data_IF_305920966588
#
_entry.id   IF_305920966588
#
_cell.length_a   1.000
_cell.length_b   1.000
_cell.length_c   1.000
_cell.angle_alpha   90.00
_cell.angle_beta   90.00
_cell.angle_gamma   90.00
#
_symmetry.space_group_name_H-M   'P 1'
#
loop_
_entity.id
_entity.type
_entity.pdbx_description
1 polymer ?
#
# COMPACT_ATOMS: atom_id res chain seq x y z
N UNK A 1 30.71 37.85 -39.21
CA UNK A 1 30.02 38.52 -39.93
C UNK A 1 28.97 39.27 -39.04
N UNK A 2 29.27 40.37 -38.20
CA UNK A 2 28.93 41.64 -38.27
C UNK A 2 27.51 41.73 -37.38
N UNK A 3 27.74 42.35 -36.04
CA UNK A 3 27.92 43.79 -35.58
C UNK A 3 26.42 44.36 -36.07
N UNK A 4 25.88 45.29 -34.64
CA UNK A 4 26.43 46.13 -33.93
C UNK A 4 25.72 46.60 -32.83
N UNK A 5 25.71 46.90 -31.34
CA UNK A 5 26.02 48.41 -30.87
C UNK A 5 24.97 49.48 -31.26
N UNK A 6 24.84 50.42 -29.86
CA UNK A 6 25.00 51.29 -29.58
C UNK A 6 24.39 52.12 -28.49
N UNK A 7 24.31 51.89 -27.15
CA UNK A 7 25.33 53.26 -26.37
C UNK A 7 24.65 54.31 -26.77
N UNK A 8 23.98 54.73 -25.66
CA UNK A 8 24.25 56.21 -24.89
C UNK A 8 22.82 56.62 -24.20
N UNK A 9 23.19 56.61 -22.88
CA UNK A 9 23.95 58.22 -22.01
C UNK A 9 23.15 59.41 -22.29
N UNK A 10 23.59 59.99 -21.08
CA UNK A 10 23.50 61.53 -20.52
C UNK A 10 22.05 62.32 -20.39
N UNK A 11 22.11 63.31 -19.61
CA UNK A 11 22.40 63.96 -18.14
C UNK A 11 21.47 64.77 -17.58
N UNK A 12 22.31 65.04 -16.21
CA UNK A 12 21.31 65.70 -15.38
C UNK A 12 21.96 67.59 -15.74
N UNK A 13 21.42 68.43 -15.30
CA UNK A 13 22.07 69.04 -14.13
C UNK A 13 21.05 70.05 -13.07
N UNK A 14 21.69 70.15 -12.33
CA UNK A 14 21.56 71.46 -11.38
C UNK A 14 21.39 72.51 -11.20
N UNK A 15 20.66 73.21 -10.07
CA UNK A 15 21.75 74.56 -9.04
C UNK A 15 20.06 75.29 -8.57
N UNK A 16 20.22 75.49 -7.56
CA UNK A 16 21.10 76.63 -6.33
C UNK A 16 20.40 77.52 -6.77
N UNK A 17 20.37 78.11 -5.27
CA UNK A 17 20.11 79.36 -4.76
C UNK A 17 18.99 80.21 -4.90
N UNK A 18 18.17 81.07 -3.45
CA UNK A 18 19.14 81.59 -2.04
C UNK A 18 17.70 82.77 -1.94
N UNK A 19 16.96 83.04 -0.74
CA UNK A 19 17.32 84.62 -0.07
C UNK A 19 16.05 84.05 0.89
N UNK A 20 16.69 84.99 1.60
CA UNK A 20 16.19 85.64 3.18
C UNK A 20 14.71 86.32 2.80
N UNK A 21 14.51 86.58 4.11
CA UNK A 21 13.77 87.75 4.40
C UNK A 21 12.52 87.64 5.35
N UNK A 22 12.84 87.60 7.00
CA UNK A 22 12.34 89.27 7.39
C UNK A 22 11.33 88.65 8.47
N UNK A 23 11.29 88.52 9.80
CA UNK A 23 10.73 89.01 10.69
C UNK A 23 9.23 89.45 10.84
N UNK A 24 8.05 88.70 11.33
CA UNK A 24 7.60 89.44 13.07
C UNK A 24 6.51 88.54 13.50
N UNK A 25 6.77 89.06 14.78
CA UNK A 25 5.87 87.83 15.94
C UNK A 25 4.21 88.20 16.32
N UNK A 26 3.80 87.30 16.11
CA UNK A 26 2.08 87.29 16.58
C UNK A 26 1.52 86.04 17.58
N UNK A 27 1.88 86.61 18.99
CA UNK A 27 1.10 84.89 20.04
C UNK A 27 -0.34 84.68 19.60
N UNK A 28 -0.48 83.20 19.11
CA UNK A 28 -1.99 83.12 19.60
C UNK A 28 -1.69 81.36 19.99
N UNK A 29 -2.52 81.32 21.19
CA UNK A 29 -2.32 80.22 22.41
C UNK A 29 -2.74 78.52 21.51
N UNK A 30 -2.06 78.04 21.63
CA UNK A 30 -1.76 76.47 21.08
C UNK A 30 -3.43 75.55 21.69
N UNK A 31 -3.79 74.96 20.66
CA UNK A 31 -4.86 74.05 20.98
C UNK A 31 -3.81 72.86 20.61
N UNK A 32 -3.72 71.68 21.45
CA UNK A 32 -2.86 70.27 21.00
C UNK A 32 -3.50 69.77 19.98
N UNK A 33 -2.53 68.73 19.08
CA UNK A 33 -3.04 67.75 17.92
C UNK A 33 -3.87 67.26 18.59
N UNK A 34 -4.48 66.27 18.61
CA UNK A 34 -5.78 65.01 18.59
C UNK A 34 -4.52 63.99 18.43
N UNK A 35 -4.63 63.35 19.88
CA UNK A 35 -3.95 61.82 20.02
C UNK A 35 -3.97 61.44 19.17
N UNK A 36 -3.72 60.96 18.11
CA UNK A 36 -3.80 59.57 16.93
C UNK A 36 -4.04 58.17 17.89
N UNK A 37 -5.06 57.66 18.59
CA UNK A 37 -5.24 56.50 18.98
C UNK A 37 -4.94 55.48 18.53
N UNK A 38 -3.31 54.92 18.63
CA UNK A 38 -2.87 53.89 18.38
C UNK A 38 -3.75 52.42 17.77
N UNK A 39 -4.35 52.15 16.15
CA UNK A 39 -4.60 51.47 16.07
C UNK A 39 -3.59 50.02 15.85
N UNK A 40 -2.85 49.78 17.41
CA UNK A 40 -1.43 48.46 17.01
C UNK A 40 -2.30 47.79 17.76
N UNK A 41 -3.28 47.77 18.53
CA UNK A 41 -3.65 46.65 19.29
C UNK A 41 -4.80 45.69 18.46
N UNK A 42 -5.73 46.02 17.31
CA UNK A 42 -6.62 45.72 16.97
C UNK A 42 -5.97 44.57 15.83
N UNK A 43 -4.80 45.55 15.18
CA UNK A 43 -3.70 44.30 14.23
C UNK A 43 -3.33 43.00 14.88
N UNK A 44 -2.48 43.23 16.13
CA UNK A 44 -2.12 42.08 16.95
C UNK A 44 -3.08 41.15 17.07
N UNK A 45 -4.51 41.74 17.87
CA UNK A 45 -5.55 40.68 18.25
C UNK A 45 -6.00 39.64 16.72
N UNK A 46 -5.77 40.30 16.03
CA UNK A 46 -6.49 39.45 14.15
C UNK A 46 -5.12 38.74 14.04
N UNK A 47 -3.84 39.46 14.34
CA UNK A 47 -3.02 38.24 13.68
C UNK A 47 -2.93 37.25 14.67
N UNK A 48 -2.87 37.41 15.98
CA UNK A 48 -3.17 36.26 16.79
C UNK A 48 -4.52 35.45 16.79
N UNK A 49 -5.52 35.46 16.29
CA UNK A 49 -6.81 35.17 16.48
C UNK A 49 -6.22 34.30 14.65
N UNK A 50 -6.14 34.73 13.72
CA UNK A 50 -5.74 34.41 12.51
C UNK A 50 -4.68 33.01 12.75
N UNK A 51 -3.31 33.35 13.47
CA UNK A 51 -2.75 32.41 13.84
C UNK A 51 -3.30 30.93 14.82
N UNK A 52 -4.21 31.42 15.50
CA UNK A 52 -5.21 30.82 16.29
C UNK A 52 -6.25 29.74 15.46
N UNK A 53 -6.74 30.43 14.55
CA UNK A 53 -7.59 29.76 13.87
C UNK A 53 -6.77 28.77 12.70
N UNK A 54 -5.12 29.21 12.06
CA UNK A 54 -4.67 28.69 11.53
C UNK A 54 -4.01 27.10 12.67
N UNK A 55 -3.58 27.44 13.45
CA UNK A 55 -3.00 26.11 14.21
C UNK A 55 -4.29 25.44 14.72
N UNK A 56 -5.11 25.57 15.01
CA UNK A 56 -6.68 24.74 15.25
C UNK A 56 -6.99 24.07 13.84
N UNK A 57 -7.42 24.50 12.90
CA UNK A 57 -7.13 23.81 11.15
C UNK A 57 -5.87 22.74 10.91
N UNK A 58 -4.68 23.20 11.31
CA UNK A 58 -3.89 22.66 10.84
C UNK A 58 -4.13 21.20 12.22
N UNK A 59 -4.18 21.29 13.24
CA UNK A 59 -4.45 20.23 14.49
C UNK A 59 -5.38 19.28 13.75
N UNK A 60 -7.06 19.86 13.25
CA UNK A 60 -8.18 18.77 12.89
C UNK A 60 -7.84 17.87 11.63
N UNK A 61 -7.15 19.18 10.54
CA UNK A 61 -6.77 18.35 9.42
C UNK A 61 -5.40 16.81 9.46
N UNK A 62 -4.40 17.59 10.82
CA UNK A 62 -3.64 16.32 11.04
C UNK A 62 -4.85 14.70 12.01
N UNK A 63 -5.44 15.41 12.82
CA UNK A 63 -6.56 14.72 13.16
C UNK A 63 -7.25 13.76 12.64
N UNK A 64 -7.88 14.53 11.48
CA UNK A 64 -8.09 13.65 9.81
C UNK A 64 -7.22 12.71 9.74
N UNK A 65 -6.09 13.02 9.47
CA UNK A 65 -5.43 12.26 8.75
C UNK A 65 -5.48 11.06 9.66
N UNK A 66 -5.06 11.32 10.62
CA UNK A 66 -4.84 10.31 11.66
C UNK A 66 -5.93 9.18 11.89
N UNK A 67 -6.89 9.29 12.30
CA UNK A 67 -8.06 9.01 11.95
C UNK A 67 -8.70 8.03 10.93
N UNK A 68 -8.23 8.38 9.74
CA UNK A 68 -8.83 7.96 7.99
C UNK A 68 -7.39 7.02 8.09
N UNK A 69 -6.23 7.44 8.65
CA UNK A 69 -5.12 6.69 8.40
C UNK A 69 -5.61 4.66 9.44
N UNK A 70 -5.84 5.55 10.83
CA UNK A 70 -6.22 4.58 11.50
C UNK A 70 -7.55 3.17 11.37
N UNK A 71 -8.01 3.83 10.45
CA UNK A 71 -9.26 3.61 9.99
C UNK A 71 -9.36 2.28 8.88
N UNK A 72 -7.98 2.70 8.08
CA UNK A 72 -7.52 1.29 6.93
C UNK A 72 -6.99 0.67 7.38
N UNK A 73 -5.74 1.33 8.46
CA UNK A 73 -4.92 0.05 9.46
C UNK A 73 -5.59 -0.89 10.66
N UNK A 74 -7.02 -0.63 11.23
CA UNK A 74 -6.96 -1.53 12.06
C UNK A 74 -7.03 -2.92 11.72
N UNK A 75 -7.61 -3.46 13.25
CA UNK A 75 -7.14 -5.06 13.26
C UNK A 75 -8.05 -5.64 12.29
N UNK A 76 -8.01 -6.46 11.98
CA UNK A 76 -8.67 -7.48 11.05
C UNK A 76 -9.20 -8.91 11.32
N UNK A 77 -9.95 -9.09 11.81
CA UNK A 77 -10.35 -10.44 12.57
C UNK A 77 -10.68 -11.22 11.56
N UNK A 78 -10.46 -13.00 11.70
CA UNK A 78 -10.74 -13.60 11.22
C UNK A 78 -12.37 -13.72 10.94
N UNK A 79 -13.08 -14.06 9.34
CA UNK A 79 -13.84 -13.78 9.34
C UNK A 79 -14.99 -15.44 9.84
N UNK A 80 -15.91 -14.90 9.74
CA UNK A 80 -16.98 -16.38 10.31
C UNK A 80 -17.01 -17.09 8.81
N UNK A 81 -16.29 -18.39 8.39
CA UNK A 81 -16.03 -19.45 7.56
C UNK A 81 -17.28 -19.92 6.97
N UNK A 82 -18.19 -19.97 8.00
CA UNK A 82 -19.63 -20.36 7.77
C UNK A 82 -20.56 -19.48 7.08
N UNK A 83 -20.25 -18.36 6.77
CA UNK A 83 -20.57 -17.14 6.22
C UNK A 83 -19.46 -16.52 5.20
N UNK A 84 -18.81 -17.80 4.54
CA UNK A 84 -18.16 -17.21 3.13
C UNK A 84 -18.37 -18.16 2.19
N UNK A 85 -17.79 -17.84 0.74
CA UNK A 85 -18.16 -18.01 -0.28
C UNK A 85 -16.82 -18.96 -0.96
N UNK A 86 -15.97 -18.43 -0.56
CA UNK A 86 -14.62 -19.27 -1.02
C UNK A 86 -13.98 -20.16 -0.32
N UNK A 87 -12.73 -20.94 -0.82
CA UNK A 87 -11.88 -21.75 -0.14
C UNK A 87 -10.98 -20.89 0.77
N UNK A 88 -11.57 -20.66 1.92
CA UNK A 88 -10.80 -19.64 3.00
C UNK A 88 -10.62 -20.49 4.22
N UNK A 89 -10.59 -21.83 4.34
CA UNK A 89 -10.08 -22.55 5.54
C UNK A 89 -9.84 -23.89 5.52
N UNK A 90 -9.23 -24.64 6.22
CA UNK A 90 -8.32 -25.55 5.80
C UNK A 90 -9.01 -26.97 5.61
N UNK A 91 -10.27 -26.91 6.47
CA UNK A 91 -11.48 -27.76 5.58
C UNK A 91 -12.32 -27.61 4.74
N UNK A 92 -11.95 -26.97 4.02
CA UNK A 92 -12.39 -26.61 2.85
C UNK A 92 -11.20 -26.62 1.30
N UNK A 93 -10.39 -26.88 2.05
CA UNK A 93 -9.01 -27.39 1.29
C UNK A 93 -8.79 -28.67 0.41
N UNK A 94 -7.78 -28.91 -0.43
CA UNK A 94 -7.93 -30.12 -1.46
C UNK A 94 -7.99 -31.13 -0.28
N UNK A 95 -8.31 -32.57 -0.48
CA UNK A 95 -8.36 -33.33 0.69
C UNK A 95 -6.39 -34.00 0.73
N UNK A 96 -5.93 -34.10 1.76
CA UNK A 96 -4.77 -34.23 1.53
C UNK A 96 -3.79 -33.22 2.00
N UNK A 97 -4.05 -32.08 1.69
CA UNK A 97 -3.22 -30.98 2.29
C UNK A 97 -2.51 -31.06 3.39
N UNK A 98 -1.64 -31.07 4.04
CA UNK A 98 -0.79 -30.69 5.00
C UNK A 98 -0.32 -29.41 5.58
N UNK A 99 -0.82 -28.78 6.79
CA UNK A 99 -0.58 -27.80 7.08
C UNK A 99 0.29 -27.79 8.44
N UNK A 100 1.64 -27.41 8.87
CA UNK A 100 1.62 -27.01 10.01
C UNK A 100 2.15 -25.58 10.50
N UNK A 101 1.64 -25.26 11.64
CA UNK A 101 1.67 -24.21 12.49
C UNK A 101 3.26 -24.11 13.03
N UNK A 102 3.52 -22.40 12.65
CA UNK A 102 4.49 -21.74 12.90
C UNK A 102 4.60 -20.52 13.67
N UNK A 103 5.15 -20.23 14.48
CA UNK A 103 5.59 -18.90 15.21
C UNK A 103 6.79 -18.65 14.93
N UNK A 104 6.46 -17.06 14.81
CA UNK A 104 7.82 -16.44 14.09
C UNK A 104 7.35 -14.82 14.99
N UNK A 105 8.60 -14.07 15.43
CA UNK A 105 8.39 -12.94 15.73
C UNK A 105 8.96 -11.41 14.77
N UNK A 106 7.91 -10.61 14.87
CA UNK A 106 8.30 -9.47 13.69
C UNK A 106 8.28 -7.97 14.75
N UNK A 107 9.59 -7.38 15.54
CA UNK A 107 9.82 -6.49 16.11
C UNK A 107 8.64 -6.68 17.65
N UNK A 108 8.87 -8.26 17.58
CA UNK A 108 8.24 -8.96 19.22
C UNK A 108 7.23 -9.24 19.85
N UNK A 109 6.37 -8.69 17.93
CA UNK A 109 4.95 -9.28 18.47
C UNK A 109 4.78 -10.61 17.33
N UNK A 110 4.11 -11.72 18.33
CA UNK A 110 4.33 -13.14 18.00
C UNK A 110 3.34 -13.14 16.58
N UNK A 111 3.71 -13.88 15.46
CA UNK A 111 2.92 -13.65 13.58
C UNK A 111 3.06 -15.59 14.21
N UNK A 112 1.48 -15.81 13.74
CA UNK A 112 0.89 -16.93 12.93
C UNK A 112 1.61 -17.37 11.84
N UNK A 113 2.30 -18.65 11.51
CA UNK A 113 2.80 -19.02 10.30
C UNK A 113 2.33 -20.52 10.05
N UNK A 114 2.16 -20.73 8.60
CA UNK A 114 1.48 -22.01 7.92
C UNK A 114 2.62 -22.38 7.02
N UNK A 115 2.99 -23.76 7.27
CA UNK A 115 3.86 -24.38 6.77
C UNK A 115 2.98 -25.61 6.30
N UNK A 116 3.13 -25.58 4.66
CA UNK A 116 2.59 -26.57 3.77
C UNK A 116 3.39 -27.56 3.07
N UNK A 117 4.00 -28.48 3.29
CA UNK A 117 4.93 -29.16 2.92
C UNK A 117 4.85 -29.95 1.83
N UNK A 118 5.73 -30.29 0.42
CA UNK A 118 5.53 -30.67 -0.29
C UNK A 118 6.85 -32.34 -0.33
N UNK A 119 6.20 -33.55 -0.88
CA UNK A 119 6.94 -34.72 -0.49
C UNK A 119 8.33 -34.62 -0.94
N UNK A 120 9.00 -33.88 -1.80
CA UNK A 120 10.20 -33.78 -2.41
C UNK A 120 10.20 -32.27 -3.42
N UNK A 121 10.02 -31.11 -2.47
CA UNK A 121 9.93 -29.86 -2.59
C UNK A 121 11.32 -29.27 -4.09
N UNK A 122 11.04 -28.81 -5.04
CA UNK A 122 11.73 -27.66 -5.61
C UNK A 122 12.21 -26.70 -5.65
N UNK A 123 11.56 -26.34 -4.26
CA UNK A 123 12.17 -25.13 -3.44
C UNK A 123 10.60 -24.66 -2.31
N UNK A 124 11.09 -23.67 -1.58
CA UNK A 124 9.88 -22.61 -0.56
C UNK A 124 9.16 -21.63 -1.68
N UNK A 125 8.06 -21.83 -1.40
CA UNK A 125 7.41 -20.59 -1.71
C UNK A 125 7.02 -20.19 -1.19
N UNK A 126 7.25 -18.81 -0.21
CA UNK A 126 6.15 -17.99 0.24
C UNK A 126 5.15 -16.93 -0.19
N UNK A 127 4.04 -17.03 0.15
CA UNK A 127 2.62 -16.00 -0.35
C UNK A 127 2.24 -15.73 0.95
N UNK A 128 2.14 -14.44 0.27
CA UNK A 128 1.90 -13.09 1.25
C UNK A 128 0.57 -12.20 0.71
N UNK A 129 -0.22 -11.97 1.47
CA UNK A 129 -1.91 -11.83 1.34
C UNK A 129 -1.93 -10.49 1.44
N UNK A 130 -2.99 -9.90 0.55
CA UNK A 130 -3.45 -8.39 0.67
C UNK A 130 -3.89 -7.88 2.05
N UNK A 131 -4.20 -6.50 2.05
CA UNK A 131 -4.50 -6.07 3.09
C UNK A 131 -6.22 -6.76 3.39
N UNK A 132 -6.33 -6.23 4.75
CA UNK A 132 -7.87 -6.59 4.84
C UNK A 132 -8.17 -8.20 4.32
N UNK A 133 -7.27 -9.05 4.66
CA UNK A 133 -7.06 -10.39 4.70
C UNK A 133 -6.48 -11.10 5.20
N UNK A 134 -6.31 -12.52 5.46
CA UNK A 134 -5.53 -13.35 5.73
C UNK A 134 -4.68 -14.60 5.08
N UNK A 135 -3.67 -15.62 5.60
CA UNK A 135 -3.25 -16.48 5.65
C UNK A 135 -4.23 -17.43 4.53
N UNK A 136 -4.94 -17.75 5.32
CA UNK A 136 -6.81 -18.77 4.75
C UNK A 136 -7.13 -18.12 3.52
N UNK A 137 -6.98 -17.14 3.27
CA UNK A 137 -7.85 -16.52 1.90
C UNK A 137 -7.27 -16.74 0.69
N UNK A 138 -5.95 -16.97 1.28
CA UNK A 138 -5.05 -17.70 -0.62
C UNK A 138 -4.46 -19.15 -0.57
N UNK A 139 -5.82 -19.77 0.13
CA UNK A 139 -5.35 -21.52 0.28
C UNK A 139 -5.45 -21.73 -1.36
N UNK A 140 -6.19 -21.17 -2.32
CA UNK A 140 -6.09 -21.91 -3.90
C UNK A 140 -5.13 -21.41 -4.26
N UNK A 141 -3.97 -20.35 -4.36
CA UNK A 141 -2.89 -20.13 -4.41
C UNK A 141 -2.33 -20.96 -3.92
N UNK A 142 -1.53 -21.40 -2.31
CA UNK A 142 -1.26 -22.35 -1.51
C UNK A 142 -1.37 -23.71 -2.25
N UNK A 143 -2.63 -24.51 -2.51
CA UNK A 143 -2.82 -25.66 -3.15
C UNK A 143 -2.01 -25.77 -4.25
N UNK A 144 -2.64 -24.93 -5.67
CA UNK A 144 -1.96 -24.64 -6.52
C UNK A 144 -0.31 -25.19 -6.67
N UNK A 145 0.18 -24.40 -5.47
CA UNK A 145 2.22 -24.50 -5.13
C UNK A 145 2.63 -25.60 -4.89
N UNK A 146 1.71 -26.29 -4.11
CA UNK A 146 1.92 -27.82 -3.26
C UNK A 146 1.80 -28.53 -4.23
N UNK A 147 0.89 -28.37 -5.38
CA UNK A 147 0.40 -29.58 -6.89
C UNK A 147 1.61 -29.36 -7.43
N UNK A 148 2.53 -27.93 -7.76
CA UNK A 148 3.31 -28.10 -8.89
C UNK A 148 4.65 -28.31 -8.23
N UNK A 149 4.67 -28.84 -6.70
CA UNK A 149 5.70 -29.08 -6.27
C UNK A 149 6.61 -28.39 -5.52
N UNK A 150 6.02 -27.31 -5.29
CA UNK A 150 6.74 -26.58 -3.76
C UNK A 150 6.30 -26.86 -2.39
N UNK A 151 7.29 -26.73 -1.56
CA UNK A 151 6.30 -26.29 -0.10
C UNK A 151 5.95 -24.78 -0.28
N UNK A 152 5.19 -25.04 0.80
CA UNK A 152 4.63 -23.22 0.59
C UNK A 152 4.61 -22.97 2.33
N UNK A 153 5.14 -21.69 2.32
CA UNK A 153 4.93 -20.65 3.78
C UNK A 153 4.32 -19.88 3.83
N UNK A 154 3.12 -19.48 4.61
CA UNK A 154 2.28 -18.05 4.61
C UNK A 154 2.11 -17.99 5.94
N UNK A 155 1.37 -16.61 6.14
CA UNK A 155 1.65 -16.15 7.75
C UNK A 155 0.67 -15.00 7.44
N UNK A 156 0.27 -14.72 8.45
CA UNK A 156 -0.97 -13.46 9.13
C UNK A 156 0.02 -12.63 9.53
N UNK A 157 -0.11 -11.37 8.50
CA UNK A 157 0.38 -10.37 8.83
C UNK A 157 0.13 -9.63 10.20
N UNK A 158 1.06 -9.13 11.07
CA UNK A 158 0.78 -8.16 12.46
C UNK A 158 -0.70 -7.79 12.11
N UNK A 159 -1.57 -8.12 13.30
CA UNK A 159 -3.17 -7.26 13.24
C UNK A 159 -4.10 -7.64 12.12
N UNK A 160 -3.81 -8.93 12.08
CA UNK A 160 -4.47 -9.86 11.22
C UNK A 160 -4.89 -11.14 11.09
N UNK A 161 -5.93 -11.73 11.55
CA UNK A 161 -6.72 -12.89 11.91
C UNK A 161 -5.43 -13.71 13.27
N UNK A 162 -4.76 -14.68 13.29
CA UNK A 162 -4.37 -15.63 14.55
C UNK A 162 -2.84 -14.89 14.87
N UNK A 163 -2.46 -13.92 14.13
CA UNK A 163 -1.33 -12.81 14.54
C UNK A 163 -1.67 -12.00 15.46
N UNK A 164 -0.48 -11.83 16.42
CA UNK A 164 -0.93 -10.47 17.53
C UNK A 164 -0.92 -9.33 16.74
N UNK A 165 -0.91 -8.36 17.69
CA UNK A 165 -0.88 -6.95 17.34
C UNK A 165 -2.65 -6.22 17.32
N UNK A 166 -2.85 -4.65 17.82
CA UNK A 166 -3.91 -4.39 17.91
C UNK A 166 -4.33 -3.89 16.66
N UNK A 167 -3.91 -3.46 15.82
CA UNK A 167 -3.73 -2.94 14.35
C UNK A 167 -2.57 -3.49 13.13
N UNK A 168 -2.99 -3.51 11.93
CA UNK A 168 -2.44 -3.65 10.96
C UNK A 168 -1.04 -2.34 11.04
N UNK A 169 -0.74 -1.28 11.76
CA UNK A 169 0.04 -0.42 11.81
C UNK A 169 0.23 0.47 10.56
N UNK A 170 0.27 -0.06 8.90
CA UNK A 170 0.72 0.94 8.02
C UNK A 170 1.28 0.10 6.94
N UNK A 171 1.38 0.87 6.02
CA UNK A 171 1.63 0.37 4.63
C UNK A 171 3.31 -0.67 3.85
N UNK A 172 3.88 -0.37 4.94
CA UNK A 172 4.99 -0.64 5.37
C UNK A 172 4.88 -2.22 6.17
N UNK A 173 4.20 -2.15 6.93
CA UNK A 173 3.80 -3.55 7.78
C UNK A 173 4.45 -4.58 6.70
N UNK A 174 3.45 -5.02 5.93
CA UNK A 174 3.64 -6.00 4.75
C UNK A 174 4.86 -6.00 4.61
N UNK A 175 5.99 -5.37 4.30
CA UNK A 175 7.39 -5.22 4.01
C UNK A 175 7.82 -5.78 5.28
N UNK A 176 7.99 -5.06 6.58
CA UNK A 176 8.71 -5.28 7.48
C UNK A 176 8.31 -6.72 8.20
N UNK A 177 7.04 -7.10 8.16
CA UNK A 177 6.65 -8.86 8.68
C UNK A 177 7.32 -9.99 7.60
N UNK A 178 7.10 -9.84 6.41
CA UNK A 178 7.94 -10.28 5.62
C UNK A 178 9.78 -10.75 5.46
N UNK A 179 10.45 -9.52 5.93
CA UNK A 179 11.63 -9.22 6.35
C UNK A 179 12.02 -10.49 7.65
N UNK A 180 11.10 -10.14 8.56
CA UNK A 180 11.24 -11.01 9.17
C UNK A 180 11.06 -12.29 9.35
N UNK A 181 10.03 -12.43 8.40
CA UNK A 181 9.29 -14.28 7.96
C UNK A 181 10.70 -14.63 7.26
N UNK A 182 11.26 -13.97 6.26
CA UNK A 182 12.19 -14.60 5.36
C UNK A 182 13.71 -15.11 6.58
N UNK A 183 13.45 -13.66 7.23
CA UNK A 183 14.72 -13.94 8.04
C UNK A 183 14.43 -15.05 8.56
N UNK A 184 13.31 -15.31 9.54
CA UNK A 184 12.59 -16.64 10.02
C UNK A 184 13.42 -17.68 9.42
N UNK A 185 12.68 -17.82 8.23
CA UNK A 185 12.81 -19.17 7.50
C UNK A 185 14.44 -19.48 6.91
N UNK A 186 14.95 -18.35 6.96
CA UNK A 186 16.31 -18.50 6.67
C UNK A 186 17.32 -18.46 7.59
N UNK A 187 16.79 -18.99 9.00
CA UNK A 187 17.32 -19.54 10.24
C UNK A 187 17.43 -20.81 10.77
N UNK A 188 16.03 -21.17 10.21
CA UNK A 188 15.44 -22.85 10.38
C UNK A 188 16.38 -23.62 9.41
N UNK A 189 16.59 -24.61 10.28
CA UNK A 189 17.33 -25.71 9.71
C UNK A 189 16.36 -26.41 8.57
N UNK A 190 15.25 -26.69 8.97
CA UNK A 190 14.29 -27.30 8.10
C UNK A 190 14.18 -26.98 6.32
N UNK A 191 13.86 -25.30 6.78
CA UNK A 191 14.34 -24.87 4.89
C UNK A 191 15.89 -24.63 4.83
N UNK A 192 16.60 -25.32 5.04
CA UNK A 192 18.18 -25.30 4.69
C UNK A 192 18.23 -25.61 3.24
N UNK A 193 18.58 -25.32 2.32
CA UNK A 193 18.81 -25.87 0.54
C UNK A 193 17.95 -25.43 -0.66
N UNK A 194 16.88 -25.15 -0.03
CA UNK A 194 15.66 -24.90 -0.28
C UNK A 194 15.79 -23.54 -1.34
N UNK A 195 15.67 -23.46 -2.35
CA UNK A 195 15.49 -21.58 -3.27
C UNK A 195 14.19 -21.35 -2.71
N UNK A 196 13.86 -19.54 -2.45
CA UNK A 196 12.95 -19.24 -2.22
C UNK A 196 12.47 -18.53 -2.87
N UNK A 197 11.35 -18.13 -3.59
CA UNK A 197 10.32 -18.25 -4.71
C UNK A 197 9.16 -17.15 -3.36
N UNK A 198 8.78 -15.81 -4.21
CA UNK A 198 7.89 -15.17 -3.11
C UNK A 198 6.67 -15.04 -4.21
N UNK A 199 5.43 -15.24 -3.91
CA UNK A 199 4.05 -14.40 -4.33
C UNK A 199 3.71 -13.51 -3.07
N UNK A 200 2.96 -12.40 -4.23
CA UNK A 200 2.44 -11.23 -3.37
C UNK A 200 0.98 -10.98 -4.08
N UNK A 201 -0.19 -10.57 -3.48
CA UNK A 201 -1.03 -10.02 -4.11
C UNK A 201 -1.43 -8.68 -2.96
N UNK A 202 -1.59 -7.58 -4.18
CA UNK A 202 -1.73 -6.37 -3.14
C UNK A 202 -1.09 -5.10 -2.75
N UNK A 203 -1.23 -5.79 -1.36
CA UNK A 203 -0.13 -5.50 -0.41
C UNK A 203 0.77 -6.04 -0.05
N UNK A 204 0.66 -7.54 -0.18
CA UNK A 204 1.73 -8.37 -0.12
C UNK A 204 2.48 -8.22 -1.18
N UNK A 205 1.87 -8.07 -2.70
CA UNK A 205 2.71 -8.27 -3.46
C UNK A 205 3.87 -6.68 -3.78
N UNK A 206 3.24 -5.47 -3.17
CA UNK A 206 4.50 -4.97 -2.51
C UNK A 206 5.12 -5.13 -1.62
N UNK A 207 5.21 -5.80 -0.82
CA UNK A 207 5.90 -6.34 0.13
C UNK A 207 7.20 -7.46 -0.54
N UNK A 208 6.86 -8.19 -1.27
CA UNK A 208 7.55 -9.19 -2.20
C UNK A 208 8.10 -8.47 -3.29
N UNK A 209 7.97 -7.50 -3.90
CA UNK A 209 8.77 -6.73 -4.58
C UNK A 209 9.86 -5.58 -3.99
N UNK A 210 9.65 -5.28 -2.98
CA UNK A 210 10.22 -4.10 -1.95
C UNK A 210 11.01 -5.16 -1.32
N UNK A 211 11.23 -6.04 -1.02
CA UNK A 211 12.08 -6.84 -0.17
C UNK A 211 13.55 -7.58 -0.92
N UNK A 212 13.01 -8.12 -2.29
CA UNK A 212 14.30 -8.62 -2.67
C UNK A 212 15.72 -8.20 -2.18
N UNK A 213 16.14 -6.95 -2.51
CA UNK A 213 17.18 -6.52 -2.31
C UNK A 213 17.82 -6.61 -0.73
N UNK A 214 16.93 -7.57 0.36
CA UNK A 214 17.42 -7.82 1.35
C UNK A 214 17.93 -9.25 1.64
N UNK A 215 17.01 -10.18 0.57
CA UNK A 215 17.46 -11.50 1.22
C UNK A 215 17.84 -12.16 -0.23
N UNK A 216 19.36 -12.62 -0.43
CA UNK A 216 19.84 -13.55 -1.09
C UNK A 216 19.03 -15.12 -1.68
N UNK A 217 18.22 -15.42 -1.01
CA UNK A 217 18.07 -16.70 -0.78
C UNK A 217 17.30 -16.51 -1.52
N UNK A 218 15.94 -15.03 -1.77
CA UNK A 218 15.26 -15.22 -3.03
C UNK A 218 15.70 -15.40 -4.06
N UNK A 219 15.06 -16.60 -5.28
CA UNK A 219 15.74 -16.65 -6.19
C UNK A 219 14.48 -16.36 -7.39
N UNK A 220 13.28 -16.16 -6.86
CA UNK A 220 12.17 -15.30 -7.99
C UNK A 220 11.11 -14.41 -7.44
N UNK A 221 10.64 -13.78 -7.90
CA UNK A 221 8.98 -13.29 -7.61
C UNK A 221 8.14 -13.03 -8.00
N UNK A 222 7.10 -13.27 -7.83
CA UNK A 222 5.92 -12.80 -8.41
C UNK A 222 4.72 -11.74 -7.92
N UNK A 223 4.83 -11.09 -8.28
CA UNK A 223 3.87 -9.56 -7.64
C UNK A 223 2.23 -9.53 -8.49
N UNK A 224 1.33 -9.76 -8.01
CA UNK A 224 0.39 -9.72 -8.62
C UNK A 224 -0.84 -8.39 -8.36
N UNK A 225 -1.00 -7.29 -8.64
CA UNK A 225 -2.33 -6.57 -8.41
C UNK A 225 -1.29 -5.44 -7.50
N UNK A 226 -0.28 -5.22 -7.21
CA UNK A 226 0.12 -4.29 -6.50
C UNK A 226 0.75 -3.10 -6.80
N UNK A 227 0.88 -2.53 -5.73
CA UNK A 227 1.16 -1.01 -5.65
C UNK A 227 2.48 -0.77 -5.62
N UNK A 228 3.11 0.55 -6.05
CA UNK A 228 4.78 0.41 -6.54
C UNK A 228 5.37 0.97 -4.94
N UNK A 229 4.86 1.64 -4.50
CA UNK A 229 5.00 2.77 -2.67
C UNK A 229 3.48 2.76 -2.24
N UNK A 230 3.59 2.41 -0.96
CA UNK A 230 2.52 2.50 0.10
C UNK A 230 2.33 3.96 0.38
N UNK A 231 3.18 4.53 0.75
CA UNK A 231 2.60 6.35 0.82
C UNK A 231 2.37 7.15 -0.12
N UNK A 232 2.62 7.01 -1.42
CA UNK A 232 1.66 7.63 -2.77
C UNK A 232 0.43 6.88 -3.01
N UNK A 233 0.61 5.70 -2.73
CA UNK A 233 -1.05 5.00 -2.71
C UNK A 233 -1.68 5.06 -1.07
N UNK A 234 -1.39 5.40 -0.26
CA UNK A 234 -2.45 6.50 0.75
C UNK A 234 -2.68 8.10 0.21
N UNK A 235 -1.42 8.61 -0.11
CA UNK A 235 -1.91 9.97 -0.90
C UNK A 235 -2.88 9.93 -1.54
N UNK A 236 -2.79 9.30 -2.98
CA UNK A 236 -4.00 8.79 -4.64
C UNK A 236 -5.36 8.56 -3.49
N UNK A 237 -5.29 7.74 -2.24
CA UNK A 237 -6.53 7.29 -2.00
C UNK A 237 -7.31 8.36 -0.80
N UNK A 238 -6.09 9.67 -0.16
CA UNK A 238 -6.55 10.17 0.29
C UNK A 238 -7.34 11.12 -0.85
N UNK A 239 -6.76 11.54 -1.70
CA UNK A 239 -7.33 12.52 -2.86
C UNK A 239 -8.56 11.67 -3.53
N UNK A 240 -8.85 10.54 -3.48
CA UNK A 240 -10.28 10.28 -4.54
C UNK A 240 -11.01 10.21 -3.09
N UNK A 241 -10.88 10.17 -2.11
CA UNK A 241 -12.08 10.00 -0.83
C UNK A 241 -12.65 11.61 -0.54
N UNK A 242 -11.21 12.09 -0.38
CA UNK A 242 -11.18 13.26 0.91
C UNK A 242 -10.74 14.53 -0.10
N UNK A 243 -10.62 14.66 -1.36
CA UNK A 243 -10.04 15.34 -2.07
C UNK A 243 -8.75 15.93 -1.79
N UNK A 244 -8.07 17.13 -3.10
CA UNK A 244 -6.80 17.25 -2.34
C UNK A 244 -6.49 18.01 -0.51
N UNK A 245 -8.08 18.41 -0.19
CA UNK A 245 -7.29 18.59 1.28
C UNK A 245 -7.05 17.74 2.38
N UNK A 246 -7.62 16.32 1.79
CA UNK A 246 -6.71 15.39 2.58
C UNK A 246 -5.77 14.60 2.34
N UNK A 247 -5.08 15.30 1.34
CA UNK A 247 -3.74 14.14 0.45
C UNK A 247 -2.46 15.52 0.11
N UNK A 248 -3.10 16.22 0.34
CA UNK A 248 -1.96 17.71 -0.11
C UNK A 248 -1.51 18.34 0.94
N UNK A 249 -0.29 19.35 0.76
CA UNK A 249 -0.03 19.95 2.64
C UNK A 249 0.21 19.68 3.49
N UNK A 250 -0.48 19.90 4.45
CA UNK A 250 -0.50 19.57 6.17
C UNK A 250 -0.80 18.15 6.43
N UNK A 251 -1.56 17.47 5.74
CA UNK A 251 -2.02 16.41 5.70
C UNK A 251 -0.18 14.98 4.94
N UNK A 252 -0.22 15.68 3.87
CA UNK A 252 0.73 15.50 3.20
C UNK A 252 2.37 15.54 3.90
N UNK A 253 2.29 16.17 4.54
CA UNK A 253 3.44 16.83 5.62
C UNK A 253 3.57 15.66 6.79
N UNK A 254 2.23 15.47 7.64
CA UNK A 254 2.10 14.50 8.47
C UNK A 254 2.36 13.03 8.11
N UNK A 255 2.03 12.72 7.34
CA UNK A 255 1.39 11.23 6.98
C UNK A 255 3.06 10.62 6.21
N UNK A 256 3.77 11.88 6.13
CA UNK A 256 5.54 11.20 5.80
C UNK A 256 6.42 11.36 6.88
N UNK A 257 6.26 11.93 7.75
CA UNK A 257 7.01 12.11 9.46
C UNK A 257 6.01 11.10 9.66
N UNK A 258 4.78 10.94 9.78
CA UNK A 258 4.42 9.44 10.44
C UNK A 258 4.65 8.37 10.41
N UNK A 259 4.86 8.20 8.97
CA UNK A 259 5.47 6.75 8.01
C UNK A 259 6.76 6.63 8.26
N UNK A 260 7.72 7.82 8.67
CA UNK A 260 8.87 7.70 9.34
C UNK A 260 9.10 7.37 10.60
N UNK A 261 8.46 7.78 11.23
CA UNK A 261 8.40 7.50 13.13
C UNK A 261 8.23 5.89 13.24
N UNK A 262 7.20 5.35 12.10
CA UNK A 262 6.31 3.79 12.22
C UNK A 262 7.85 3.13 12.10
N UNK A 263 8.24 3.49 10.40
CA UNK A 263 9.00 2.15 10.10
C UNK A 263 10.27 2.81 9.55
N UNK A 264 11.10 3.68 9.62
CA UNK A 264 12.50 4.04 9.75
C UNK A 264 13.09 3.65 8.28
N UNK A 265 13.93 3.18 8.28
CA UNK A 265 14.36 2.53 7.13
C UNK A 265 13.56 2.25 6.15
N UNK A 266 12.48 1.26 6.26
CA UNK A 266 11.56 0.40 5.40
C UNK A 266 10.44 1.67 4.57
N UNK A 267 11.03 3.02 4.88
CA UNK A 267 9.68 4.07 3.89
C UNK A 267 10.57 3.97 3.10
N UNK A 268 11.92 3.67 2.82
CA UNK A 268 12.93 3.90 1.62
C UNK A 268 12.56 3.11 0.34
N UNK A 269 12.30 1.77 1.09
CA UNK A 269 12.00 0.89 -0.02
C UNK A 269 10.92 1.32 -0.74
N UNK A 270 10.68 0.68 -2.05
CA UNK A 270 9.78 0.28 -3.32
C UNK A 270 9.58 -0.54 -4.09
N UNK A 271 8.61 -1.02 -4.61
CA UNK A 271 8.96 -2.24 -5.52
C UNK A 271 10.00 -2.10 -6.76
N UNK A 272 9.50 -0.56 -7.20
CA UNK A 272 10.73 -0.48 -8.30
C UNK A 272 12.09 -0.82 -7.81
N UNK A 273 12.37 -0.04 -6.96
CA UNK A 273 13.83 -0.01 -6.61
C UNK A 273 14.29 -1.66 -5.70
N UNK A 274 13.01 -2.14 -5.37
CA UNK A 274 13.25 -3.46 -4.62
C UNK A 274 14.26 -4.44 -6.29
N UNK A 275 13.17 -4.46 -7.04
CA UNK A 275 13.33 -5.11 -8.71
C UNK A 275 14.68 -4.68 -9.24
N UNK A 276 15.02 -3.07 -9.44
CA UNK A 276 16.01 -2.55 -9.82
C UNK A 276 17.44 -3.27 -9.04
N UNK A 277 17.22 -3.49 -7.83
CA UNK A 277 18.02 -4.28 -7.07
C UNK A 277 18.49 -5.48 -6.89
N UNK A 278 18.18 -6.13 -7.76
CA UNK A 278 18.45 -7.56 -7.40
C UNK A 278 17.98 -8.27 -9.67
N UNK A 279 18.64 -9.22 -9.72
CA UNK A 279 18.93 -9.77 -10.92
C UNK A 279 18.58 -10.81 -11.18
N UNK A 280 17.08 -10.95 -9.77
CA UNK A 280 15.65 -12.52 -9.86
C UNK A 280 15.18 -12.37 -11.10
N UNK A 281 14.37 -13.08 -11.70
CA UNK A 281 13.26 -13.21 -12.68
C UNK A 281 12.09 -12.74 -11.30
N UNK A 282 11.45 -11.55 -12.24
CA UNK A 282 9.95 -10.94 -11.60
C UNK A 282 8.86 -10.86 -13.00
N UNK A 283 7.80 -11.48 -12.24
CA UNK A 283 6.58 -11.61 -13.05
C UNK A 283 5.57 -10.09 -12.34
N UNK A 284 5.63 -9.22 -13.00
CA UNK A 284 4.38 -8.45 -12.82
C UNK A 284 3.23 -8.67 -13.39
N UNK A 285 2.25 -9.09 -12.64
CA UNK A 285 0.64 -9.20 -13.08
C UNK A 285 -0.05 -8.47 -12.91
N UNK A 286 -0.83 -7.45 -13.89
CA UNK A 286 -1.66 -6.21 -13.19
C UNK A 286 -3.33 -6.35 -14.14
N UNK A 287 -4.44 -6.16 -13.51
CA UNK A 287 -5.58 -5.95 -14.50
C UNK A 287 -5.91 -4.49 -14.72
N UNK A 288 -6.47 -4.73 -16.07
CA UNK A 288 -6.78 -3.24 -16.70
C UNK A 288 -7.36 -2.46 -16.08
N UNK A 289 -8.68 -3.02 -15.60
CA UNK A 289 -9.96 -2.85 -15.20
C UNK A 289 -9.67 -2.54 -13.28
N UNK A 290 -8.32 -2.91 -12.67
CA UNK A 290 -8.25 -2.63 -11.09
C UNK A 290 -8.69 -1.14 -10.89
N UNK A 291 -9.76 -1.37 -9.82
CA UNK A 291 -10.28 0.24 -9.60
C UNK A 291 -9.75 0.03 -8.25
N UNK A 292 -8.76 -0.65 -7.42
CA UNK A 292 -8.08 -0.51 -6.03
C UNK A 292 -6.77 0.22 -5.99
N UNK A 293 -5.77 -0.66 -7.23
CA UNK A 293 -4.78 0.09 -7.54
C UNK A 293 -4.49 0.07 -9.15
N UNK A 294 -4.76 1.51 -9.08
CA UNK A 294 -4.76 2.13 -10.81
C UNK A 294 -3.49 1.61 -11.65
N UNK A 295 -3.78 0.83 -12.72
CA UNK A 295 -2.96 0.14 -13.47
C UNK A 295 -2.05 1.44 -13.72
N UNK A 296 -2.39 2.92 -14.42
CA UNK A 296 -1.99 3.79 -14.39
C UNK A 296 -1.29 4.93 -13.64
N UNK A 297 -1.67 4.54 -13.04
CA UNK A 297 -0.97 5.64 -11.07
C UNK A 297 -0.05 4.70 -10.36
N UNK A 298 -0.11 4.45 -9.33
CA UNK A 298 0.20 3.51 -8.06
C UNK A 298 0.91 2.46 -8.38
N UNK A 299 0.21 1.53 -9.56
CA UNK A 299 0.60 0.20 -9.64
C UNK A 299 1.59 0.19 -10.54
N UNK A 300 2.76 -0.81 -9.60
CA UNK A 300 4.08 -1.38 -10.26
C UNK A 300 4.38 -1.00 -11.71
N UNK A 301 3.12 -2.05 -12.65
CA UNK A 301 2.83 -1.73 -13.64
C UNK A 301 3.10 -0.77 -14.35
N UNK A 302 2.35 0.74 -13.64
CA UNK A 302 2.56 2.23 -14.44
C UNK A 302 4.02 2.61 -14.30
N UNK A 303 5.07 2.08 -13.58
CA UNK A 303 6.35 2.12 -13.45
C UNK A 303 7.63 1.74 -14.20
N UNK A 304 6.78 0.33 -15.04
CA UNK A 304 7.58 -0.08 -15.95
C UNK A 304 9.10 0.37 -16.63
N UNK A 305 8.70 1.77 -17.15
CA UNK A 305 9.96 2.41 -17.39
C UNK A 305 10.76 2.71 -16.57
N UNK A 306 10.77 2.68 -15.65
CA UNK A 306 11.89 2.95 -14.42
C UNK A 306 12.50 1.65 -13.95
N UNK A 307 11.64 0.33 -14.37
CA UNK A 307 12.31 -1.24 -14.42
C UNK A 307 13.27 -1.17 -15.08
N UNK A 308 14.39 -1.26 -14.92
CA UNK A 308 16.11 -1.30 -15.65
C UNK A 308 16.34 -2.72 -16.00
N UNK A 309 16.10 -4.05 -14.68
CA UNK A 309 15.74 -5.41 -14.76
C UNK A 309 15.51 -5.64 -15.93
N UNK A 310 16.23 -6.94 -16.74
CA UNK A 310 16.36 -7.44 -17.57
C UNK A 310 15.58 -8.70 -17.79
N UNK A 311 15.08 -8.92 -16.75
CA UNK A 311 14.72 -10.31 -16.13
C UNK A 311 13.07 -10.15 -15.45
N UNK A 312 12.55 -9.38 -16.55
CA UNK A 312 10.90 -8.72 -15.70
C UNK A 312 10.26 -9.30 -16.98
N UNK A 313 8.91 -10.01 -16.54
CA UNK A 313 8.12 -10.56 -17.31
C UNK A 313 6.68 -9.83 -16.72
N UNK A 314 5.74 -9.24 -17.60
CA UNK A 314 4.94 -8.57 -17.72
C UNK A 314 3.64 -9.32 -18.08
N UNK A 315 2.76 -9.54 -17.28
CA UNK A 315 1.67 -10.31 -17.37
C UNK A 315 0.42 -9.19 -17.19
N UNK A 316 -0.49 -9.01 -18.59
CA UNK A 316 -1.77 -8.02 -18.21
C UNK A 316 -3.24 -9.17 -18.20
N UNK A 317 -4.49 -8.72 -17.81
CA UNK A 317 -5.67 -9.11 -18.04
C UNK A 317 -6.31 -8.02 -17.90
N UNK A 318 -7.45 -8.63 -18.75
CA UNK A 318 -8.70 -7.70 -19.26
C UNK A 318 -10.21 -8.18 -19.14
N UNK A 319 -10.82 -7.79 -19.83
CA UNK A 319 -12.34 -8.27 -19.26
C UNK A 319 -12.68 -8.51 -17.82
N UNK A 320 -13.36 -9.72 -17.85
CA UNK A 320 -13.82 -10.08 -16.49
C UNK A 320 -12.61 -10.79 -14.99
N UNK A 321 -11.57 -10.75 -15.80
CA UNK A 321 -10.35 -11.09 -14.80
C UNK A 321 -9.87 -9.59 -14.53
N UNK A 322 -10.35 -8.41 -15.32
CA UNK A 322 -9.15 -7.01 -15.36
C UNK A 322 -9.12 -6.86 -14.00
N UNK A 323 -10.28 -7.20 -13.24
CA UNK A 323 -9.92 -6.63 -11.53
C UNK A 323 -8.86 -6.85 -10.82
N UNK A 324 -9.48 -6.58 -9.30
CA UNK A 324 -8.15 -6.12 -8.65
C UNK A 324 -8.13 -7.78 -8.11
N UNK A 325 -8.93 -8.76 -7.46
CA UNK A 325 -9.05 -9.66 -7.21
C UNK A 325 -9.23 -10.88 -8.36
N UNK A 326 -9.72 -10.42 -9.36
CA UNK A 326 -10.28 -11.39 -10.45
C UNK A 326 -9.36 -11.34 -11.57
N UNK A 327 -7.65 -10.81 -11.16
CA UNK A 327 -6.51 -11.17 -12.08
C UNK A 327 -6.09 -12.45 -11.67
N UNK A 328 -6.59 -12.94 -10.48
CA UNK A 328 -5.71 -14.67 -10.15
C UNK A 328 -6.87 -15.37 -9.76
N UNK A 329 -8.23 -15.22 -10.22
CA UNK A 329 -9.25 -16.00 -10.89
C UNK A 329 -9.47 -16.72 -12.16
N UNK A 330 -9.73 -17.94 -12.69
CA UNK A 330 -9.88 -18.21 -13.73
C UNK A 330 -11.16 -17.31 -14.26
N UNK A 331 -11.72 -17.59 -15.35
CA UNK A 331 -12.74 -16.66 -16.56
C UNK A 331 -14.07 -17.05 -15.53
N UNK A 332 -14.00 -18.58 -15.19
CA UNK A 332 -15.34 -19.14 -14.82
C UNK A 332 -15.53 -18.86 -13.55
N UNK A 333 -14.90 -18.60 -12.45
CA UNK A 333 -14.95 -18.46 -11.35
C UNK A 333 -14.95 -16.62 -11.19
N UNK A 334 -14.69 -15.94 -12.18
CA UNK A 334 -14.90 -14.53 -12.28
C UNK A 334 -16.49 -14.29 -12.32
N UNK A 335 -16.84 -14.53 -13.71
CA UNK A 335 -18.44 -14.92 -14.14
C UNK A 335 -19.52 -15.27 -12.80
N UNK A 336 -19.06 -16.38 -12.05
CA UNK A 336 -19.42 -17.66 -10.78
C UNK A 336 -19.58 -16.16 -9.92
N UNK A 337 -18.60 -16.01 -9.72
CA UNK A 337 -18.33 -14.84 -8.03
C UNK A 337 -19.56 -13.86 -8.82
N UNK A 338 -19.50 -12.75 -9.59
CA UNK A 338 -20.28 -12.16 -10.22
C UNK A 338 -21.79 -12.48 -10.56
N UNK A 339 -22.56 -13.10 -10.55
CA UNK A 339 -23.34 -14.16 -10.11
C UNK A 339 -24.31 -13.77 -8.80
N UNK A 340 -23.05 -14.34 -8.02
CA UNK A 340 -23.22 -14.36 -7.06
C UNK A 340 -23.15 -13.18 -6.07
N UNK A 341 -22.26 -11.60 -6.00
CA UNK A 341 -22.19 -10.99 -5.65
C UNK A 341 -23.52 -10.22 -5.09
N UNK A 342 -24.64 -10.16 -5.72
CA UNK A 342 -25.60 -9.08 -5.32
C UNK A 342 -26.22 -10.11 -4.20
N UNK A 343 -26.74 -11.50 -4.23
CA UNK A 343 -27.42 -12.43 -3.41
C UNK A 343 -26.48 -12.40 -1.61
N UNK A 344 -25.03 -12.88 -2.08
CA UNK A 344 -24.07 -12.74 -1.13
C UNK A 344 -24.11 -11.62 -0.09
N UNK A 345 -24.60 -10.38 -0.69
CA UNK A 345 -24.31 -9.22 0.08
C UNK A 345 -25.74 -8.92 0.56
N UNK A 346 -26.82 -9.20 -0.09
CA UNK A 346 -28.64 -9.76 0.42
C UNK A 346 -28.53 -10.28 1.55
N UNK A 347 -27.71 -11.75 1.61
CA UNK A 347 -27.80 -12.91 2.58
C UNK A 347 -27.24 -12.30 3.86
N UNK A 348 -25.58 -11.57 3.74
CA UNK A 348 -25.37 -11.17 5.20
C UNK A 348 -25.67 -9.61 5.34
N UNK A 349 -26.69 -9.14 4.67
CA UNK A 349 -26.70 -8.09 5.12
C UNK A 349 -28.41 -8.18 6.16
N UNK A 350 -29.52 -9.57 5.88
CA UNK A 350 -30.74 -9.53 5.73
C UNK A 350 -30.25 -9.80 7.77
N UNK A 351 -30.85 -9.03 7.89
CA UNK A 351 -32.09 -9.41 9.53
C UNK A 351 -32.79 -10.16 10.05
N UNK A 352 -33.47 -10.70 8.89
CA UNK A 352 -34.91 -11.37 8.91
C UNK A 352 -34.24 -12.98 8.95
N UNK A 353 -33.06 -13.18 8.05
CA UNK A 353 -33.03 -14.81 8.35
C UNK A 353 -32.29 -15.10 9.45
N UNK A 354 -32.51 -16.22 9.54
CA UNK A 354 -31.32 -16.87 11.05
C UNK A 354 -29.74 -16.99 10.49
N UNK A 355 -29.13 -17.18 11.60
CA UNK A 355 -27.49 -17.84 11.44
C UNK A 355 -27.65 -19.24 10.34
N UNK A 356 -28.38 -20.45 10.91
CA UNK A 356 -28.38 -21.68 9.99
C UNK A 356 -28.91 -21.21 8.56
N UNK A 357 -29.72 -20.51 8.40
CA UNK A 357 -30.60 -20.49 6.97
C UNK A 357 -29.50 -19.41 5.88
N UNK A 358 -28.63 -18.92 6.85
CA UNK A 358 -27.11 -17.93 6.06
C UNK A 358 -25.81 -19.16 5.65
N UNK A 359 -25.98 -20.18 6.78
CA UNK A 359 -25.17 -21.17 6.51
C UNK A 359 -25.60 -22.18 5.62
N UNK A 360 -26.48 -22.42 5.59
CA UNK A 360 -27.71 -23.10 4.32
C UNK A 360 -27.41 -22.28 2.87
N UNK A 361 -27.54 -21.11 3.01
CA UNK A 361 -27.04 -20.62 1.50
C UNK A 361 -25.70 -20.48 1.36
N UNK A 362 -24.53 -20.56 2.12
CA UNK A 362 -22.97 -20.46 2.10
C UNK A 362 -22.77 -21.69 1.42
N UNK A 363 -23.57 -23.05 1.97
CA UNK A 363 -23.22 -24.26 2.17
C UNK A 363 -23.28 -25.13 0.73
N UNK A 364 -24.34 -24.21 -0.18
CA UNK A 364 -25.00 -24.39 -1.15
C UNK A 364 -23.84 -23.73 -2.12
N UNK A 365 -23.13 -23.22 -1.92
CA UNK A 365 -21.96 -22.28 -2.97
C UNK A 365 -21.14 -23.19 -3.70
N UNK A 366 -20.82 -23.11 -4.67
CA UNK A 366 -19.41 -23.97 -5.22
C UNK A 366 -18.45 -23.34 -4.60
N UNK A 367 -17.75 -23.73 -3.70
CA UNK A 367 -16.09 -23.31 -3.19
C UNK A 367 -15.20 -23.24 -3.82
N UNK A 368 -15.38 -24.39 -4.85
CA UNK A 368 -14.30 -24.84 -5.72
C UNK A 368 -14.06 -24.06 -7.05
N UNK A 369 -15.18 -23.80 -7.29
CA UNK A 369 -15.24 -22.72 -8.17
C UNK A 369 -15.14 -21.59 -7.80
N UNK A 370 -15.99 -21.09 -7.37
CA UNK A 370 -15.70 -19.53 -6.55
C UNK A 370 -14.23 -18.99 -6.38
N UNK A 371 -13.30 -20.27 -6.00
CA UNK A 371 -11.82 -20.11 -5.58
C UNK A 371 -10.93 -20.48 -6.84
N UNK A 372 -11.24 -21.15 -7.88
CA UNK A 372 -10.62 -21.35 -8.93
C UNK A 372 -9.73 -20.55 -9.66
N UNK A 373 -8.22 -20.93 -9.42
CA UNK A 373 -7.14 -19.80 -9.43
C UNK A 373 -7.06 -19.99 -11.71
N UNK A 374 -6.30 -18.66 -11.78
CA UNK A 374 -6.28 -18.57 -13.11
C UNK A 374 -5.17 -19.55 -13.55
N UNK A 375 -5.45 -20.59 -14.07
CA UNK A 375 -4.29 -21.64 -14.45
C UNK A 375 -3.12 -21.13 -15.60
N UNK A 376 -3.38 -19.80 -16.21
CA UNK A 376 -2.21 -19.37 -17.16
C UNK A 376 -1.22 -18.69 -16.46
N UNK A 377 -1.79 -17.34 -15.66
CA UNK A 377 -0.74 -16.57 -15.01
C UNK A 377 -0.04 -17.91 -13.64
N UNK A 378 -0.63 -18.73 -12.79
CA UNK A 378 0.19 -19.15 -12.30
C UNK A 378 0.71 -20.50 -13.18
N UNK A 379 0.47 -21.11 -14.17
CA UNK A 379 1.48 -21.33 -15.37
C UNK A 379 2.73 -21.22 -15.61
N UNK A 380 2.39 -19.55 -15.51
CA UNK A 380 3.74 -18.32 -16.05
C UNK A 380 4.73 -18.48 -14.88
N UNK A 381 4.07 -18.41 -13.64
CA UNK A 381 5.01 -18.29 -12.51
C UNK A 381 5.73 -19.26 -12.35
N UNK A 382 5.25 -20.69 -12.26
CA UNK A 382 5.05 -22.21 -11.86
C UNK A 382 6.89 -21.91 -12.78
N UNK A 383 6.75 -21.85 -13.77
CA UNK A 383 7.96 -21.94 -15.20
C UNK A 383 8.81 -21.30 -15.28
N UNK A 384 8.14 -19.72 -14.55
CA UNK A 384 9.58 -18.87 -13.73
C UNK A 384 10.51 -19.41 -12.58
N UNK A 385 9.34 -20.11 -11.71
CA UNK A 385 10.16 -20.16 -10.31
C UNK A 385 11.14 -21.60 -11.11
N UNK A 386 10.37 -22.64 -11.44
CA UNK A 386 11.22 -24.04 -12.21
C UNK A 386 12.67 -23.58 -12.99
N UNK A 387 12.28 -22.46 -13.70
CA UNK A 387 13.83 -22.05 -14.17
C UNK A 387 14.51 -21.47 -13.33
N UNK A 388 14.34 -20.43 -11.70
CA UNK A 388 14.95 -20.42 -10.64
C UNK A 388 15.66 -20.80 -9.70
N UNK A 389 14.83 -22.07 -9.90
CA UNK A 389 15.09 -23.13 -8.58
C UNK A 389 16.47 -24.28 -9.64
N UNK A 390 15.80 -24.09 -10.57
CA UNK A 390 17.08 -25.12 -11.34
C UNK A 390 18.98 -24.65 -11.26
N UNK A 391 19.19 -23.40 -11.06
CA UNK A 391 19.99 -22.95 -11.13
C UNK A 391 20.74 -22.51 -9.91
#
# INVERSE_FOLDING_TARGET
MQNNDDERTEDLPETAESAQGGAEAASEEGQAPPKKKRKSGLKKKALIAVAASLTGLSAAAVMGAKLGYDAIFDRYDRPDYALTAGVCCISRAQPGLERELKTFYSDGVKLQGYYYPARAPKGLTVVCHGIHAGADDYLPIIEYMVNSGYSVFSFDYKGTYDSEGDSTVGMCESLVDLDHALSYIESESEFNGLPITLIGHSWGGYAVASVLPLHKRVVSCATIAAPNNGYTLILEKGEQYGGQLASKGIPEVFLNVYQKILFGKYTEYDAVKGINGTSVPVLIAHGDGDNIINIGLQAIYAHRQEIRSDNVEYYLTTGVQGGHDEIWHSAAACEYRAGLEKQIKSVKKNKDMTYAEKVEFFNGIDHRLYSEVNAELFGKIVKMFDGACAK
#
